data_IF_698122303625
#
_entry.id   IF_698122303625
#
_cell.length_a   1.000
_cell.length_b   1.000
_cell.length_c   1.000
_cell.angle_alpha   90.00
_cell.angle_beta   90.00
_cell.angle_gamma   90.00
#
_symmetry.space_group_name_H-M   'P 1'
#
loop_
_entity.id
_entity.type
_entity.pdbx_description
1 polymer ?
#
# COMPACT_ATOMS: atom_id res chain seq x y z
N UNK A 1 -16.74 -13.37 -17.50
CA UNK A 1 -17.20 -12.27 -18.29
C UNK A 1 -17.43 -11.10 -17.70
N UNK A 2 -16.09 -10.33 -18.22
CA UNK A 2 -16.19 -8.96 -17.32
C UNK A 2 -16.51 -7.98 -18.23
N UNK A 3 -17.14 -6.64 -17.98
CA UNK A 3 -17.79 -5.52 -18.67
C UNK A 3 -18.64 -5.91 -20.24
N UNK A 4 -19.27 -6.85 -20.76
CA UNK A 4 -20.47 -7.34 -21.48
C UNK A 4 -21.16 -6.16 -21.43
N UNK A 5 -20.92 -4.93 -22.13
CA UNK A 5 -22.16 -3.69 -21.83
C UNK A 5 -23.58 -4.54 -22.91
N UNK A 6 -24.54 -4.49 -21.68
CA UNK A 6 -25.63 -4.66 -22.24
C UNK A 6 -26.66 -3.86 -23.27
N UNK A 7 -25.81 -3.96 -24.43
CA UNK A 7 -26.83 -3.85 -25.91
C UNK A 7 -27.88 -3.60 -25.94
N UNK A 8 -28.95 -2.60 -26.11
CA UNK A 8 -30.33 -3.21 -26.66
C UNK A 8 -29.96 -3.89 -28.09
N UNK A 9 -30.82 -4.69 -28.35
CA UNK A 9 -30.29 -5.85 -29.29
C UNK A 9 -32.04 -6.15 -29.89
N UNK A 10 -32.20 -6.08 -31.33
CA UNK A 10 -33.88 -6.14 -31.98
C UNK A 10 -33.58 -7.35 -31.85
N UNK A 11 -34.86 -8.39 -31.71
CA UNK A 11 -35.10 -9.69 -32.13
C UNK A 11 -34.22 -10.31 -32.86
N UNK A 12 -34.25 -10.13 -34.25
CA UNK A 12 -33.71 -10.18 -35.56
C UNK A 12 -32.30 -10.31 -35.29
N UNK A 13 -31.78 -9.55 -34.78
CA UNK A 13 -29.71 -9.17 -34.30
C UNK A 13 -29.77 -10.20 -33.34
N UNK A 14 -30.68 -10.93 -32.36
CA UNK A 14 -30.31 -11.58 -31.58
C UNK A 14 -30.50 -12.87 -32.27
N UNK A 15 -31.27 -13.16 -33.20
CA UNK A 15 -31.61 -14.41 -33.82
C UNK A 15 -30.30 -14.96 -35.05
N UNK A 16 -29.86 -14.11 -35.47
CA UNK A 16 -28.99 -13.83 -36.34
C UNK A 16 -27.47 -14.75 -35.79
N UNK A 17 -27.13 -13.27 -34.11
CA UNK A 17 -26.06 -14.10 -33.77
C UNK A 17 -26.06 -15.67 -32.92
N UNK A 18 -27.40 -15.80 -32.41
CA UNK A 18 -27.35 -17.27 -32.22
C UNK A 18 -27.25 -18.40 -33.10
N UNK A 19 -27.77 -17.66 -34.65
CA UNK A 19 -27.50 -18.95 -35.80
C UNK A 19 -25.82 -18.52 -36.39
N UNK A 20 -25.16 -17.77 -35.35
CA UNK A 20 -23.61 -17.54 -35.75
C UNK A 20 -23.00 -18.41 -34.45
N UNK A 21 -23.13 -18.13 -33.23
CA UNK A 21 -22.94 -18.97 -32.07
C UNK A 21 -23.15 -20.84 -32.41
N UNK A 22 -24.18 -21.07 -33.19
CA UNK A 22 -24.84 -22.18 -33.40
C UNK A 22 -23.79 -22.89 -34.28
N UNK A 23 -23.17 -22.33 -35.05
CA UNK A 23 -22.34 -22.56 -36.26
C UNK A 23 -20.68 -22.68 -35.28
N UNK A 24 -20.38 -22.06 -34.82
CA UNK A 24 -18.86 -21.88 -34.20
C UNK A 24 -19.16 -22.98 -33.19
N UNK A 25 -20.39 -23.22 -32.42
CA UNK A 25 -20.16 -24.29 -31.09
C UNK A 25 -20.04 -26.04 -31.92
N UNK A 26 -20.84 -25.96 -32.60
CA UNK A 26 -20.27 -27.44 -33.94
C UNK A 26 -19.41 -27.43 -33.99
N UNK A 27 -18.49 -26.46 -34.62
CA UNK A 27 -17.17 -26.27 -35.18
C UNK A 27 -16.19 -26.97 -34.12
N UNK A 28 -16.74 -25.81 -33.33
CA UNK A 28 -15.83 -26.36 -31.47
C UNK A 28 -16.03 -27.82 -31.08
N UNK A 29 -17.45 -28.04 -31.04
CA UNK A 29 -17.37 -29.34 -30.92
C UNK A 29 -16.57 -30.53 -31.04
N UNK A 30 -17.29 -30.70 -33.02
CA UNK A 30 -16.34 -31.07 -33.52
C UNK A 30 -14.41 -31.42 -33.54
N UNK A 31 -14.37 -30.48 -33.15
CA UNK A 31 -12.64 -30.26 -33.26
C UNK A 31 -12.36 -30.74 -31.95
N UNK A 32 -12.84 -30.67 -30.98
CA UNK A 32 -12.84 -31.14 -29.45
C UNK A 32 -13.07 -32.29 -29.43
N UNK A 33 -13.93 -33.16 -29.98
CA UNK A 33 -14.17 -34.51 -30.07
C UNK A 33 -13.29 -35.00 -30.33
N UNK A 34 -12.73 -34.50 -31.57
CA UNK A 34 -11.36 -35.05 -32.47
C UNK A 34 -9.90 -35.22 -32.15
N UNK A 35 -9.85 -34.21 -30.81
CA UNK A 35 -8.49 -34.28 -29.69
C UNK A 35 -8.59 -34.95 -28.77
N UNK A 36 -9.74 -35.11 -28.67
CA UNK A 36 -9.51 -36.28 -27.34
C UNK A 36 -9.64 -38.05 -28.08
N UNK A 37 -10.35 -37.30 -29.20
CA UNK A 37 -10.47 -39.40 -29.37
C UNK A 37 -8.74 -39.73 -30.04
N UNK A 38 -8.29 -38.57 -30.67
CA UNK A 38 -6.83 -38.65 -31.01
C UNK A 38 -5.74 -39.07 -29.66
N UNK A 39 -5.76 -37.88 -28.50
CA UNK A 39 -5.38 -38.18 -27.18
C UNK A 39 -5.78 -39.61 -26.52
N UNK A 40 -6.89 -39.96 -26.81
CA UNK A 40 -7.31 -41.29 -26.30
C UNK A 40 -6.33 -42.97 -26.92
N UNK A 41 -6.54 -42.42 -27.95
CA UNK A 41 -5.27 -43.66 -29.24
C UNK A 41 -3.91 -43.12 -28.69
N UNK A 42 -3.45 -42.26 -28.07
CA UNK A 42 -1.59 -42.12 -27.50
C UNK A 42 -1.21 -40.89 -28.55
N UNK A 43 -2.29 -40.23 -29.74
CA UNK A 43 -1.83 -39.88 -31.07
C UNK A 43 -1.63 -38.38 -30.74
N UNK A 44 0.24 -38.31 -30.57
CA UNK A 44 0.30 -36.89 -29.84
C UNK A 44 1.43 -36.47 -31.28
N UNK A 45 0.78 -35.89 -32.17
CA UNK A 45 1.41 -35.39 -33.17
C UNK A 45 1.19 -33.54 -33.81
N UNK A 46 1.31 -33.83 -34.84
CA UNK A 46 1.54 -32.12 -34.88
C UNK A 46 0.16 -32.16 -35.56
N UNK A 47 -0.76 -32.56 -36.19
CA UNK A 47 -2.55 -32.41 -36.17
C UNK A 47 -2.72 -32.32 -34.65
N UNK A 48 -2.63 -32.51 -33.54
CA UNK A 48 -3.33 -32.27 -32.34
C UNK A 48 -2.79 -31.05 -31.71
N UNK A 49 -1.20 -30.52 -32.14
CA UNK A 49 -1.52 -29.33 -31.96
C UNK A 49 -1.51 -28.08 -32.70
N UNK A 50 -2.14 -28.65 -34.14
CA UNK A 50 -2.64 -28.09 -35.01
C UNK A 50 -4.29 -27.67 -34.22
N UNK A 51 -4.60 -28.81 -34.23
CA UNK A 51 -6.37 -28.85 -33.49
C UNK A 51 -6.48 -28.08 -32.13
N UNK A 52 -5.49 -28.13 -31.41
CA UNK A 52 -5.63 -27.29 -29.89
C UNK A 52 -5.20 -25.74 -30.03
N UNK A 53 -4.44 -25.53 -31.15
CA UNK A 53 -4.20 -24.09 -31.56
C UNK A 53 -5.56 -23.36 -31.77
N UNK A 54 -6.14 -24.03 -32.79
CA UNK A 54 -7.64 -23.78 -33.89
C UNK A 54 -8.31 -23.10 -32.56
N UNK A 55 -8.36 -23.99 -31.40
CA UNK A 55 -9.55 -23.75 -29.95
C UNK A 55 -8.54 -23.05 -29.74
N UNK A 56 -7.82 -23.01 -29.15
CA UNK A 56 -6.96 -21.64 -28.07
C UNK A 56 -7.01 -20.55 -28.60
N UNK A 57 -7.00 -20.25 -29.54
CA UNK A 57 -6.75 -18.91 -30.39
C UNK A 57 -8.37 -17.90 -30.28
N UNK A 58 -9.48 -18.86 -29.92
CA UNK A 58 -10.44 -18.34 -29.61
C UNK A 58 -10.72 -18.48 -27.99
N UNK A 59 -10.27 -19.45 -27.18
CA UNK A 59 -10.46 -19.54 -25.64
C UNK A 59 -9.27 -19.97 -25.31
N UNK A 60 -8.23 -18.85 -24.82
CA UNK A 60 -6.99 -19.26 -24.47
C UNK A 60 -7.30 -20.08 -22.86
N UNK A 61 -8.33 -20.37 -21.89
CA UNK A 61 -8.44 -20.34 -20.47
C UNK A 61 -8.99 -21.65 -21.22
N UNK A 62 -9.20 -22.95 -21.92
CA UNK A 62 -9.41 -24.07 -21.92
C UNK A 62 -7.95 -24.57 -21.68
N UNK A 63 -7.76 -24.56 -20.25
CA UNK A 63 -6.61 -25.58 -19.47
C UNK A 63 -6.05 -27.29 -20.27
N UNK A 64 -7.20 -27.81 -20.16
CA UNK A 64 -7.01 -28.92 -20.49
C UNK A 64 -5.91 -29.10 -22.41
N UNK A 65 -6.16 -28.29 -23.22
CA UNK A 65 -5.81 -27.95 -24.43
C UNK A 65 -4.13 -27.81 -24.42
N UNK A 66 -4.03 -26.65 -23.18
CA UNK A 66 -2.71 -26.50 -22.77
C UNK A 66 -2.01 -27.75 -22.17
N UNK A 67 -2.88 -28.67 -21.63
CA UNK A 67 -2.39 -29.93 -21.01
C UNK A 67 -1.72 -30.75 -21.89
N UNK A 68 -2.59 -30.84 -22.87
CA UNK A 68 -2.50 -32.00 -24.03
C UNK A 68 -1.51 -31.32 -25.07
N UNK A 69 -1.24 -30.09 -24.99
CA UNK A 69 0.07 -29.48 -25.94
C UNK A 69 0.78 -30.02 -25.17
N UNK A 70 1.17 -29.32 -24.00
CA UNK A 70 2.38 -30.19 -23.05
C UNK A 70 2.76 -31.10 -23.13
N UNK A 71 2.12 -32.10 -22.82
CA UNK A 71 2.57 -33.41 -23.29
C UNK A 71 2.56 -33.80 -24.92
N UNK A 72 1.85 -33.34 -25.42
CA UNK A 72 2.70 -33.60 -27.36
C UNK A 72 3.79 -33.09 -27.50
N UNK A 73 4.22 -31.34 -27.04
CA UNK A 73 5.51 -31.10 -27.06
C UNK A 73 6.82 -31.96 -26.25
N UNK A 74 6.36 -32.30 -25.00
CA UNK A 74 7.64 -33.41 -24.69
C UNK A 74 7.47 -34.43 -24.73
N UNK A 75 6.60 -34.86 -25.51
CA UNK A 75 7.34 -36.35 -26.40
C UNK A 75 7.86 -35.91 -27.38
N UNK A 76 7.37 -34.78 -28.21
CA UNK A 76 8.44 -34.59 -29.19
C UNK A 76 9.44 -34.09 -29.24
N UNK A 77 9.94 -33.15 -27.96
CA UNK A 77 11.17 -32.62 -27.22
C UNK A 77 11.95 -34.16 -27.36
N UNK A 78 11.66 -35.40 -26.65
CA UNK A 78 12.09 -36.43 -26.34
C UNK A 78 13.06 -36.96 -27.29
N UNK A 79 11.41 -37.33 -28.21
CA UNK A 79 12.18 -38.05 -29.74
C UNK A 79 13.07 -37.07 -30.64
N UNK A 80 12.88 -35.22 -30.76
CA UNK A 80 14.20 -34.87 -31.49
C UNK A 80 15.37 -35.20 -30.52
N UNK A 81 15.32 -34.92 -28.95
CA UNK A 81 17.10 -34.85 -28.55
C UNK A 81 17.49 -36.35 -28.67
N UNK A 82 16.48 -37.49 -28.89
CA UNK A 82 16.84 -38.64 -28.93
C UNK A 82 17.39 -38.94 -30.09
N UNK A 83 16.82 -39.03 -31.08
CA UNK A 83 17.21 -38.85 -32.74
C UNK A 83 18.71 -38.13 -32.66
N UNK A 84 18.53 -36.87 -32.39
CA UNK A 84 20.10 -35.71 -32.24
C UNK A 84 21.67 -36.86 -31.42
N UNK A 85 20.85 -37.28 -30.49
CA UNK A 85 21.49 -39.06 -29.78
C UNK A 85 22.13 -39.53 -30.29
N UNK A 86 21.66 -40.35 -31.10
CA UNK A 86 21.12 -41.30 -32.07
C UNK A 86 22.38 -40.83 -33.74
N UNK A 87 22.15 -39.31 -34.16
CA UNK A 87 23.13 -38.58 -35.14
C UNK A 87 24.22 -37.81 -34.97
N UNK A 88 24.45 -37.76 -33.49
CA UNK A 88 25.96 -36.96 -33.19
C UNK A 88 27.16 -37.98 -33.67
N UNK A 89 27.15 -38.69 -34.34
CA UNK A 89 28.34 -38.92 -34.74
C UNK A 89 28.66 -38.49 -36.17
N UNK A 90 27.85 -37.33 -36.29
CA UNK A 90 28.02 -36.86 -38.12
C UNK A 90 27.52 -35.04 -37.82
N UNK A 91 28.68 -33.84 -37.18
CA UNK A 91 28.77 -33.07 -37.61
C UNK A 91 28.11 -31.76 -36.59
N UNK A 92 28.86 -31.31 -36.21
CA UNK A 92 27.91 -29.86 -35.13
C UNK A 92 27.75 -29.05 -36.00
N UNK A 93 26.24 -28.14 -36.11
CA UNK A 93 25.93 -26.69 -36.33
C UNK A 93 24.27 -26.57 -36.32
N UNK A 94 23.33 -27.58 -36.69
CA UNK A 94 22.05 -27.37 -37.61
C UNK A 94 20.98 -27.76 -36.72
N UNK A 95 20.97 -28.42 -35.38
CA UNK A 95 19.82 -29.48 -35.46
C UNK A 95 19.45 -29.09 -33.73
N UNK A 96 20.12 -28.17 -33.22
CA UNK A 96 19.66 -27.35 -32.13
C UNK A 96 18.46 -26.70 -32.45
N UNK A 97 18.43 -26.16 -33.11
CA UNK A 97 17.14 -24.89 -34.00
C UNK A 97 16.21 -25.70 -34.27
N UNK A 98 15.54 -27.45 -34.41
CA UNK A 98 14.39 -27.67 -34.30
C UNK A 98 13.34 -27.71 -33.31
N UNK A 99 14.68 -27.71 -31.87
CA UNK A 99 13.58 -27.92 -30.41
C UNK A 99 13.52 -26.16 -30.44
N UNK A 100 14.39 -25.64 -30.44
CA UNK A 100 14.15 -24.34 -30.66
C UNK A 100 13.16 -23.26 -31.24
N UNK A 101 12.75 -24.37 -32.63
CA UNK A 101 11.75 -23.74 -33.25
C UNK A 101 10.49 -24.10 -33.02
N UNK A 102 10.34 -24.99 -32.39
CA UNK A 102 8.94 -25.64 -31.70
C UNK A 102 8.80 -24.63 -30.74
N UNK A 103 9.42 -24.33 -29.88
CA UNK A 103 9.74 -23.95 -28.75
C UNK A 103 9.50 -22.15 -28.82
N UNK A 104 9.70 -21.91 -30.34
CA UNK A 104 9.52 -20.53 -30.62
C UNK A 104 7.91 -20.57 -31.38
N UNK A 105 7.26 -21.23 -32.01
CA UNK A 105 6.15 -20.98 -32.47
C UNK A 105 5.57 -20.97 -30.77
N UNK A 106 5.22 -21.86 -29.87
CA UNK A 106 4.30 -21.85 -28.71
C UNK A 106 4.83 -20.29 -28.27
N UNK A 107 5.78 -19.46 -28.11
CA UNK A 107 5.53 -18.80 -27.75
C UNK A 107 4.99 -17.51 -28.82
N UNK A 108 5.12 -17.84 -30.17
CA UNK A 108 3.86 -17.12 -30.51
C UNK A 108 2.69 -17.31 -30.59
N UNK A 109 2.36 -18.83 -30.51
CA UNK A 109 0.47 -19.27 -29.85
C UNK A 109 0.21 -18.44 -28.65
N UNK A 110 1.17 -18.29 -27.46
CA UNK A 110 1.04 -17.71 -26.17
C UNK A 110 0.79 -16.17 -26.53
N UNK A 111 1.34 -15.19 -27.26
CA UNK A 111 1.50 -14.58 -27.55
C UNK A 111 0.01 -13.72 -28.40
N UNK A 112 -0.12 -14.38 -29.02
CA UNK A 112 -1.85 -14.34 -29.83
C UNK A 112 -2.86 -14.94 -28.97
N UNK A 113 -2.94 -15.75 -28.37
CA UNK A 113 -3.13 -15.94 -27.02
C UNK A 113 -4.11 -14.54 -25.90
N UNK A 114 -2.75 -14.31 -25.54
CA UNK A 114 -2.35 -13.07 -24.14
C UNK A 114 -3.36 -11.83 -25.13
N UNK A 115 -3.16 -11.50 -26.32
CA UNK A 115 -3.32 -10.18 -26.82
C UNK A 115 -4.80 -10.42 -27.16
N UNK A 116 -5.56 -11.33 -27.40
CA UNK A 116 -7.43 -12.05 -27.19
C UNK A 116 -7.91 -12.00 -26.10
N UNK A 117 -6.66 -12.29 -24.58
CA UNK A 117 -7.15 -12.02 -23.50
C UNK A 117 -5.60 -12.18 -22.30
N UNK A 118 -5.16 -11.07 -22.24
CA UNK A 118 -4.13 -10.68 -21.12
C UNK A 118 -4.50 -11.37 -19.36
N UNK A 119 -5.50 -11.50 -19.57
CA UNK A 119 -5.33 -12.17 -17.80
C UNK A 119 -5.75 -13.78 -18.13
N UNK A 120 -5.25 -14.48 -19.08
CA UNK A 120 -5.60 -16.16 -19.26
C UNK A 120 -4.43 -16.65 -18.33
N UNK A 121 -5.20 -17.30 -16.70
CA UNK A 121 -4.01 -17.97 -16.90
C UNK A 121 -2.87 -19.24 -17.34
N UNK A 122 -3.83 -19.88 -17.70
CA UNK A 122 -3.52 -20.74 -19.23
C UNK A 122 -2.38 -20.19 -19.86
N UNK A 123 -2.51 -19.16 -20.55
CA UNK A 123 -1.75 -18.77 -21.57
C UNK A 123 -0.10 -18.51 -20.97
N UNK A 124 -0.26 -17.26 -19.74
CA UNK A 124 0.62 -17.21 -18.98
C UNK A 124 1.31 -18.23 -18.46
N UNK A 125 0.85 -19.30 -17.72
CA UNK A 125 1.70 -20.82 -17.20
C UNK A 125 2.19 -21.16 -18.53
N UNK A 126 1.18 -21.52 -19.78
CA UNK A 126 2.10 -22.23 -20.42
C UNK A 126 3.28 -21.63 -21.16
N UNK A 127 3.62 -19.87 -21.43
CA UNK A 127 4.40 -19.36 -21.72
C UNK A 127 5.55 -19.48 -20.64
N UNK A 128 5.37 -19.07 -19.37
CA UNK A 128 6.34 -19.56 -18.22
C UNK A 128 6.76 -21.17 -18.25
N UNK A 129 5.80 -22.06 -18.85
CA UNK A 129 6.84 -22.97 -19.11
C UNK A 129 7.47 -23.63 -20.31
N UNK A 130 7.17 -23.03 -21.46
CA UNK A 130 7.96 -23.07 -22.39
C UNK A 130 9.17 -22.44 -22.06
N UNK A 131 9.46 -21.16 -21.83
CA UNK A 131 10.73 -20.65 -21.57
C UNK A 131 11.91 -21.58 -20.39
N UNK A 132 11.46 -22.07 -19.65
CA UNK A 132 11.45 -23.37 -18.45
C UNK A 132 12.40 -24.19 -19.68
N UNK A 133 11.90 -24.18 -20.96
CA UNK A 133 12.25 -25.63 -22.00
C UNK A 133 13.05 -25.36 -22.83
N UNK A 134 13.46 -24.59 -23.05
CA UNK A 134 14.42 -23.48 -23.88
C UNK A 134 15.81 -23.84 -23.44
N UNK A 135 16.93 -23.98 -24.29
CA UNK A 135 18.65 -23.66 -23.58
C UNK A 135 19.02 -22.69 -23.34
N UNK A 136 18.38 -21.67 -24.12
CA UNK A 136 18.54 -20.56 -23.92
C UNK A 136 17.74 -19.40 -24.31
N UNK A 137 16.87 -18.99 -23.22
CA UNK A 137 15.35 -18.41 -23.30
C UNK A 137 15.87 -16.87 -23.53
N UNK A 138 15.10 -16.18 -24.49
CA UNK A 138 15.66 -14.53 -24.67
C UNK A 138 15.04 -14.21 -24.18
N UNK A 139 15.20 -13.85 -22.45
CA UNK A 139 14.65 -12.86 -21.55
C UNK A 139 14.78 -11.56 -21.62
N UNK A 140 15.54 -11.23 -22.51
CA UNK A 140 15.57 -9.71 -23.04
C UNK A 140 14.29 -9.32 -23.32
N UNK A 141 14.01 -10.10 -24.79
CA UNK A 141 12.64 -9.83 -25.58
C UNK A 141 11.36 -10.17 -24.49
N UNK A 142 11.35 -10.96 -23.34
CA UNK A 142 10.74 -11.46 -22.69
C UNK A 142 10.08 -10.29 -21.41
N UNK A 143 11.27 -9.46 -21.39
CA UNK A 143 11.32 -8.72 -20.14
C UNK A 143 10.53 -7.06 -20.72
N UNK A 144 11.00 -7.22 -22.32
CA UNK A 144 10.46 -6.11 -22.65
C UNK A 144 8.70 -5.84 -22.80
N UNK A 145 8.27 -7.71 -23.36
CA UNK A 145 7.33 -7.99 -23.28
C UNK A 145 6.16 -7.72 -22.35
N UNK A 146 6.94 -8.42 -20.78
CA UNK A 146 6.57 -7.49 -19.50
C UNK A 146 6.75 -5.92 -19.13
N UNK A 147 7.06 -5.24 -19.78
CA UNK A 147 7.28 -3.84 -20.12
C UNK A 147 5.90 -3.31 -20.79
N UNK A 148 6.01 -3.88 -21.81
CA UNK A 148 4.62 -3.59 -22.45
C UNK A 148 3.56 -3.64 -22.07
N UNK A 149 3.32 -5.11 -21.19
CA UNK A 149 2.12 -5.27 -20.75
C UNK A 149 1.84 -4.72 -19.77
N UNK A 150 2.64 -4.24 -19.21
CA UNK A 150 2.57 -3.66 -17.97
C UNK A 150 2.35 -2.03 -17.92
N UNK A 151 2.49 -1.10 -19.28
CA UNK A 151 2.00 -0.09 -19.42
C UNK A 151 0.64 -0.39 -20.54
N UNK A 152 0.30 -1.40 -20.82
CA UNK A 152 -1.17 -1.62 -21.27
C UNK A 152 -2.19 -1.53 -19.71
N UNK A 153 -1.57 -2.10 -18.95
CA UNK A 153 -2.73 -2.82 -17.67
C UNK A 153 -1.75 -2.77 -16.45
N UNK A 154 -1.23 -1.64 -15.89
CA UNK A 154 -0.10 -1.67 -14.76
C UNK A 154 -0.80 -2.41 -13.76
N UNK A 155 -2.09 -2.81 -13.29
CA UNK A 155 -2.47 -4.04 -12.64
C UNK A 155 -2.15 -5.29 -12.83
N UNK A 156 -1.91 -5.75 -13.78
CA UNK A 156 -2.23 -6.85 -14.70
C UNK A 156 -1.38 -7.81 -13.49
N UNK A 157 -1.63 -8.56 -12.62
CA UNK A 157 -1.07 -9.36 -11.70
C UNK A 157 -0.31 -10.60 -12.45
N UNK A 158 -1.04 -11.14 -13.41
CA UNK A 158 -0.67 -12.01 -14.15
C UNK A 158 1.12 -11.54 -14.67
N UNK A 159 1.03 -10.34 -15.41
CA UNK A 159 2.28 -10.01 -15.97
C UNK A 159 3.47 -9.86 -14.83
N UNK A 160 3.20 -9.62 -13.77
CA UNK A 160 4.04 -9.43 -12.64
C UNK A 160 4.30 -10.43 -12.16
N UNK A 161 3.47 -11.70 -12.00
CA UNK A 161 3.85 -13.04 -11.81
C UNK A 161 5.20 -13.52 -12.74
N UNK A 162 4.64 -13.56 -14.21
CA UNK A 162 5.46 -13.97 -15.00
C UNK A 162 7.10 -13.01 -15.37
N UNK A 163 6.63 -11.59 -14.92
CA UNK A 163 7.99 -11.15 -14.55
C UNK A 163 9.17 -11.68 -13.79
N UNK A 164 8.30 -12.21 -12.45
CA UNK A 164 9.33 -12.78 -11.54
C UNK A 164 9.69 -14.06 -12.18
N UNK A 165 8.96 -14.55 -12.53
CA UNK A 165 9.41 -16.34 -13.38
C UNK A 165 10.69 -15.46 -14.45
N UNK A 166 9.83 -14.62 -14.96
CA UNK A 166 11.65 -14.33 -15.94
C UNK A 166 12.80 -13.75 -15.39
N UNK A 167 12.91 -13.15 -14.44
CA UNK A 167 14.01 -12.27 -13.56
C UNK A 167 14.87 -13.80 -12.86
N UNK A 168 13.95 -14.42 -12.64
CA UNK A 168 14.01 -15.69 -12.24
C UNK A 168 15.42 -16.53 -12.92
N UNK A 169 14.83 -16.84 -14.51
CA UNK A 169 15.58 -17.30 -15.46
C UNK A 169 16.71 -16.49 -15.94
N UNK A 170 16.91 -15.57 -15.66
CA UNK A 170 18.11 -14.45 -16.02
C UNK A 170 18.70 -14.03 -15.06
N UNK A 171 18.40 -14.66 -13.67
CA UNK A 171 19.39 -14.50 -12.16
C UNK A 171 19.91 -12.79 -12.63
N UNK A 172 18.40 -11.73 -12.45
CA UNK A 172 18.77 -10.64 -12.45
C UNK A 172 18.82 -10.31 -10.80
N UNK A 173 19.32 -9.31 -10.27
CA UNK A 173 19.80 -8.68 -9.32
C UNK A 173 18.32 -8.02 -8.63
N UNK A 174 18.78 -8.01 -6.74
CA UNK A 174 17.70 -7.31 -6.46
C UNK A 174 17.62 -6.07 -6.92
N UNK A 175 18.39 -5.39 -7.55
CA UNK A 175 18.68 -3.94 -7.15
C UNK A 175 18.09 -3.80 -8.96
N UNK A 176 18.45 -4.29 -9.84
CA UNK A 176 17.82 -4.27 -11.08
C UNK A 176 16.36 -4.36 -11.24
N UNK A 177 15.94 -5.17 -10.02
CA UNK A 177 13.60 -5.19 -10.17
C UNK A 177 13.59 -3.60 -8.69
N UNK A 178 14.28 -3.48 -7.71
CA UNK A 178 13.91 -2.22 -7.47
C UNK A 178 14.13 -1.04 -8.07
N UNK A 179 15.16 -1.10 -9.22
CA UNK A 179 15.16 0.01 -10.26
C UNK A 179 13.89 0.13 -11.12
N UNK A 180 13.62 -1.30 -11.35
CA UNK A 180 12.08 -1.18 -12.45
C UNK A 180 10.92 -0.98 -11.35
N UNK A 181 10.72 -1.32 -10.14
CA UNK A 181 9.58 -0.20 -9.39
C UNK A 181 9.33 0.69 -9.57
N UNK A 182 11.11 1.81 -9.13
CA UNK A 182 10.98 2.72 -9.18
C UNK A 182 10.78 3.32 -10.75
N UNK A 183 11.08 3.03 -11.22
CA UNK A 183 10.39 3.74 -12.84
C UNK A 183 9.38 3.77 -13.31
N UNK A 184 8.54 2.34 -12.24
CA UNK A 184 6.90 2.24 -12.76
C UNK A 184 6.35 3.51 -11.80
N UNK A 185 6.73 3.31 -10.49
CA UNK A 185 6.39 4.30 -9.65
C UNK A 185 6.49 5.76 -9.74
N UNK A 186 7.60 5.76 -10.64
CA UNK A 186 7.77 7.75 -10.90
C UNK A 186 6.71 7.51 -12.11
N UNK A 187 6.42 6.96 -12.71
CA UNK A 187 5.58 6.59 -13.89
C UNK A 187 3.82 7.11 -13.75
N UNK A 188 3.63 6.07 -12.51
CA UNK A 188 2.33 6.05 -11.99
C UNK A 188 2.52 5.93 -10.76
N UNK A 189 2.22 6.52 -9.67
CA UNK A 189 2.69 7.15 -8.06
C UNK A 189 1.66 5.50 -7.27
N UNK A 190 0.20 6.09 -8.03
CA UNK A 190 -1.01 5.33 -7.86
C UNK A 190 -0.54 3.83 -8.10
N UNK A 191 0.19 3.21 -8.25
CA UNK A 191 0.70 1.73 -8.79
C UNK A 191 0.62 0.54 -7.54
N UNK A 192 -0.43 0.17 -7.09
CA UNK A 192 -0.03 -0.48 -6.07
C UNK A 192 0.85 -1.76 -6.24
N UNK A 193 0.93 -2.23 -7.45
CA UNK A 193 1.62 -3.55 -7.96
C UNK A 193 3.12 -3.12 -7.49
N UNK A 194 2.82 -2.30 -8.26
CA UNK A 194 4.64 -1.68 -8.10
C UNK A 194 5.28 -1.47 -6.72
N UNK A 195 4.36 -0.66 -6.06
CA UNK A 195 4.91 -0.49 -4.51
C UNK A 195 4.15 -1.97 -3.86
N UNK A 196 3.67 -3.20 -3.93
CA UNK A 196 3.77 -4.14 -3.65
C UNK A 196 4.98 -5.19 -4.02
N UNK A 197 5.66 -5.09 -5.24
CA UNK A 197 6.63 -5.66 -5.58
C UNK A 197 7.50 -5.28 -4.50
N UNK A 198 7.69 -3.87 -4.57
CA UNK A 198 9.33 -3.25 -3.92
C UNK A 198 9.17 -3.64 -2.09
N UNK A 199 7.95 -3.53 -1.93
CA UNK A 199 8.30 -4.55 -0.52
C UNK A 199 8.43 -5.70 -0.13
N UNK A 200 8.30 -6.61 -1.38
CA UNK A 200 8.46 -8.64 -1.43
C UNK A 200 9.85 -8.07 -1.91
N UNK A 201 10.44 -7.33 -2.59
CA UNK A 201 11.97 -7.31 -2.93
C UNK A 201 12.78 -7.29 -1.55
N UNK A 202 12.29 -5.73 -0.66
CA UNK A 202 13.06 -5.34 0.68
C UNK A 202 13.07 -6.81 1.36
N UNK A 203 11.62 -7.40 1.86
CA UNK A 203 11.46 -8.72 2.77
C UNK A 203 12.57 -9.30 1.97
N UNK A 204 12.88 -9.78 0.64
CA UNK A 204 13.95 -10.84 0.39
C UNK A 204 15.39 -10.36 0.49
N UNK A 205 15.64 -9.40 0.10
CA UNK A 205 17.27 -8.44 0.84
C UNK A 205 17.40 -8.35 2.38
N UNK A 206 16.75 -8.61 2.85
CA UNK A 206 16.58 -8.56 4.69
C UNK A 206 16.47 -10.41 5.24
N UNK A 207 16.36 -10.65 4.02
CA UNK A 207 16.42 -12.53 4.61
C UNK A 207 17.68 -12.79 4.70
N UNK A 208 18.36 -11.70 3.55
CA UNK A 208 20.42 -12.83 3.47
C UNK A 208 20.93 -12.56 4.57
N UNK A 209 20.66 -11.14 4.80
CA UNK A 209 20.93 -11.16 6.54
C UNK A 209 20.56 -11.75 7.87
N UNK A 210 21.31 -12.74 7.77
CA UNK A 210 20.66 -14.19 8.68
C UNK A 210 19.92 -14.07 9.95
N UNK A 211 19.68 -12.45 10.83
CA UNK A 211 19.48 -12.54 11.73
C UNK A 211 18.36 -11.55 11.95
N UNK A 212 17.55 -10.90 10.69
CA UNK A 212 16.39 -9.36 10.66
C UNK A 212 15.98 -9.68 9.98
N UNK A 213 14.61 -10.04 9.93
CA UNK A 213 13.35 -9.57 9.65
C UNK A 213 13.34 -7.68 9.69
N UNK A 214 14.11 -7.20 9.60
CA UNK A 214 14.77 -5.31 9.47
C UNK A 214 15.04 -5.16 8.29
N UNK A 215 14.45 -4.24 8.16
CA UNK A 215 15.23 -3.70 7.08
C UNK A 215 16.15 -2.31 7.46
N UNK A 216 17.32 -2.39 7.32
CA UNK A 216 18.55 -0.95 7.81
C UNK A 216 17.46 0.44 8.08
N UNK A 217 17.65 1.06 9.23
CA UNK A 217 17.13 2.40 9.23
C UNK A 217 17.34 3.50 8.18
N UNK A 218 18.64 3.22 7.18
CA UNK A 218 19.36 3.91 6.08
C UNK A 218 18.00 3.73 5.06
N UNK A 219 17.92 2.56 4.90
CA UNK A 219 16.68 2.39 3.42
C UNK A 219 15.53 2.32 4.24
N UNK A 220 14.98 2.51 5.61
CA UNK A 220 13.64 2.99 5.99
C UNK A 220 13.33 4.27 5.33
N UNK A 221 14.05 5.16 5.85
CA UNK A 221 14.32 6.70 5.68
C UNK A 221 14.21 7.05 4.67
N UNK A 222 15.40 6.79 3.38
CA UNK A 222 14.82 6.60 2.11
C UNK A 222 13.67 5.98 1.75
N UNK A 223 12.82 5.39 1.63
CA UNK A 223 12.21 5.09 1.55
C UNK A 223 11.07 5.42 1.97
N UNK A 224 10.92 6.02 2.85
CA UNK A 224 9.87 7.08 3.81
C UNK A 224 9.85 8.50 3.02
N UNK A 225 11.58 8.81 2.75
CA UNK A 225 11.33 10.20 2.06
C UNK A 225 10.61 9.93 0.31
N UNK A 226 10.68 8.44 -0.65
CA UNK A 226 9.85 8.25 -1.84
C UNK A 226 8.66 8.40 -1.47
N UNK A 227 8.48 7.55 -0.41
CA UNK A 227 6.66 7.60 -0.70
C UNK A 227 6.42 8.85 -0.02
N UNK A 228 6.73 9.73 0.91
CA UNK A 228 6.23 11.00 0.82
C UNK A 228 6.14 12.22 -0.40
N UNK A 229 6.35 11.80 -1.18
CA UNK A 229 6.66 12.48 -2.55
C UNK A 229 5.15 11.47 -3.38
N UNK A 230 4.86 10.83 -2.74
CA UNK A 230 3.79 10.15 -3.94
C UNK A 230 2.69 10.42 -3.14
N UNK A 231 2.17 10.70 -1.69
CA UNK A 231 1.08 11.12 -0.95
C UNK A 231 1.08 12.52 -1.25
N UNK A 232 2.47 13.59 -1.33
CA UNK A 232 1.96 15.02 -1.26
C UNK A 232 1.25 15.49 -3.30
N UNK A 233 1.38 14.36 -4.36
CA UNK A 233 0.94 13.86 -5.14
C UNK A 233 -0.39 13.75 -5.09
N UNK A 234 -0.88 12.68 -4.73
CA UNK A 234 -1.88 11.97 -5.11
C UNK A 234 -2.43 11.45 -3.61
N UNK A 235 -2.82 12.39 -2.44
CA UNK A 235 -3.19 12.02 -1.61
C UNK A 235 -4.58 10.50 -0.81
N UNK A 236 -5.16 10.57 -1.92
CA UNK A 236 -6.27 9.84 -2.06
C UNK A 236 -5.81 8.69 -2.14
N UNK A 237 -4.67 8.32 -3.28
CA UNK A 237 -3.92 7.16 -3.36
C UNK A 237 -3.60 5.98 -2.20
N UNK A 238 -4.48 5.07 -2.02
CA UNK A 238 -3.96 3.93 -1.02
C UNK A 238 -3.06 3.42 -0.69
N UNK A 239 -2.31 3.53 -2.21
CA UNK A 239 -0.93 2.40 -2.53
C UNK A 239 0.22 3.13 -1.54
N UNK A 240 0.51 4.40 -1.60
CA UNK A 240 1.52 4.95 -1.10
C UNK A 240 1.10 4.90 0.97
N UNK A 241 -0.10 5.05 1.08
CA UNK A 241 -0.13 4.64 2.56
C UNK A 241 0.16 3.12 3.37
N UNK A 242 -0.23 2.42 1.84
CA UNK A 242 -0.17 0.90 2.68
C UNK A 242 1.33 0.35 2.42
N UNK A 243 1.98 1.13 1.67
CA UNK A 243 3.31 1.22 1.57
C UNK A 243 4.14 1.90 2.75
N UNK A 244 3.74 2.57 3.28
CA UNK A 244 3.86 3.58 4.60
C UNK A 244 4.32 2.63 5.66
N UNK A 245 2.56 2.50 5.84
CA UNK A 245 2.23 0.98 6.72
C UNK A 245 3.43 -0.08 6.69
N UNK A 246 3.29 -0.36 6.00
CA UNK A 246 4.56 -1.92 6.02
C UNK A 246 6.05 -1.18 6.33
N UNK A 247 6.81 -0.18 6.13
CA UNK A 247 7.60 0.35 6.10
C UNK A 247 7.85 0.46 7.90
N UNK A 248 6.72 1.18 8.17
CA UNK A 248 7.11 1.07 9.99
C UNK A 248 6.95 -0.10 10.73
N UNK A 249 5.89 -1.04 10.15
CA UNK A 249 5.77 -1.97 10.57
C UNK A 249 6.94 -2.80 10.74
N UNK A 250 7.85 -2.82 9.46
CA UNK A 250 9.47 -3.52 9.24
C UNK A 250 10.21 -3.05 10.37
N UNK A 251 10.21 -1.75 10.83
CA UNK A 251 10.96 -1.50 11.84
C UNK A 251 10.69 -2.24 13.19
N UNK A 252 9.36 -2.36 13.32
CA UNK A 252 9.16 -2.50 14.49
C UNK A 252 8.49 -4.31 15.04
N UNK A 253 9.23 -5.13 14.08
CA UNK A 253 8.53 -6.76 14.24
C UNK A 253 7.48 -6.79 14.01
N UNK A 254 6.15 -5.98 13.58
CA UNK A 254 5.17 -6.33 13.33
C UNK A 254 4.24 -6.19 15.03
N UNK A 255 4.95 -5.82 15.99
CA UNK A 255 4.72 -5.51 17.26
C UNK A 255 3.39 -4.40 17.01
N UNK A 256 3.37 -3.47 16.64
CA UNK A 256 2.03 -2.70 16.77
C UNK A 256 0.80 -2.77 16.74
N UNK A 257 0.27 -3.63 17.20
CA UNK A 257 -1.27 -4.21 17.15
C UNK A 257 -1.74 -5.48 17.65
N UNK A 258 -0.79 -6.01 18.57
CA UNK A 258 -1.68 -7.06 19.09
C UNK A 258 -1.48 -6.33 21.05
N UNK A 259 -2.54 -6.29 21.68
CA UNK A 259 -2.36 -6.38 23.67
C UNK A 259 -1.39 -6.91 24.15
N UNK A 260 -1.94 -8.45 23.68
CA UNK A 260 -1.35 -9.53 24.01
C UNK A 260 -0.05 -10.14 23.57
N UNK A 261 1.21 -9.29 22.88
CA UNK A 261 2.04 -9.28 22.72
C UNK A 261 3.30 -9.59 23.94
N UNK A 262 4.38 -10.40 23.95
CA UNK A 262 4.97 -10.83 24.62
C UNK A 262 6.13 -9.58 24.55
N UNK A 263 6.28 -8.88 23.82
CA UNK A 263 7.82 -8.19 24.01
C UNK A 263 7.46 -6.74 24.69
N UNK A 264 8.52 -6.40 25.64
CA UNK A 264 8.23 -5.19 26.03
C UNK A 264 7.51 -3.89 25.94
N UNK A 265 6.37 -3.47 26.66
CA UNK A 265 5.90 -2.17 26.12
C UNK A 265 6.82 -1.12 26.69
N UNK A 266 7.70 0.13 25.54
CA UNK A 266 8.01 1.42 25.64
C UNK A 266 7.36 2.04 25.14
N UNK A 267 8.02 3.54 25.48
CA UNK A 267 7.78 4.95 25.14
C UNK A 267 8.33 4.81 23.92
N UNK A 268 7.96 5.07 23.08
CA UNK A 268 8.41 6.19 21.38
C UNK A 268 8.61 7.34 21.64
N UNK A 269 7.61 7.81 22.11
CA UNK A 269 7.63 9.51 22.59
C UNK A 269 7.09 9.73 23.71
N UNK A 270 7.67 10.66 24.05
CA UNK A 270 7.60 11.65 25.45
C UNK A 270 7.78 12.84 25.38
N UNK A 271 6.21 13.85 25.15
CA UNK A 271 6.12 15.01 24.86
C UNK A 271 5.75 15.93 26.11
N UNK A 272 6.45 16.89 26.45
CA UNK A 272 5.93 17.78 27.37
C UNK A 272 5.77 19.18 26.87
N UNK A 273 4.50 19.75 26.74
CA UNK A 273 4.00 21.35 26.32
C UNK A 273 3.23 21.90 27.33
N UNK A 274 3.48 22.92 27.65
CA UNK A 274 3.04 23.61 28.72
C UNK A 274 2.61 23.10 29.79
N UNK A 275 1.35 22.43 29.90
CA UNK A 275 1.20 21.50 31.08
C UNK A 275 0.92 20.26 31.37
N UNK A 276 0.83 19.75 29.47
CA UNK A 276 0.17 18.40 29.41
C UNK A 276 1.55 17.86 29.00
N UNK A 277 1.54 16.49 29.55
CA UNK A 277 2.64 15.38 29.17
C UNK A 277 1.97 14.46 28.52
N UNK A 278 2.62 14.06 26.93
CA UNK A 278 1.71 13.04 26.38
C UNK A 278 2.76 12.16 26.05
N UNK A 279 2.06 10.60 26.17
CA UNK A 279 2.99 9.70 26.16
C UNK A 279 2.62 8.84 24.69
N UNK A 280 3.47 7.84 23.51
CA UNK A 280 2.80 7.34 23.22
C UNK A 280 3.67 6.25 22.86
N UNK A 281 3.30 4.84 23.32
CA UNK A 281 3.57 3.77 23.63
C UNK A 281 3.81 2.52 22.41
N UNK A 282 4.82 1.94 22.46
CA UNK A 282 5.07 0.60 21.43
C UNK A 282 3.99 -0.56 20.94
N UNK A 283 3.41 -0.38 22.16
CA UNK A 283 1.33 -1.28 21.63
C UNK A 283 0.47 -0.62 22.47
N UNK A 284 -0.71 -1.08 22.71
CA UNK A 284 -1.63 -0.68 23.63
C UNK A 284 -1.20 -1.49 25.28
N UNK A 285 -0.87 -0.65 25.97
CA UNK A 285 -0.76 -0.79 27.36
C UNK A 285 -1.54 -0.42 28.47
N UNK A 286 -1.38 -0.62 29.68
CA UNK A 286 -2.13 -0.18 30.90
C UNK A 286 -1.57 1.30 31.37
N UNK A 287 -2.14 1.71 32.22
CA UNK A 287 -1.25 3.21 33.32
C UNK A 287 -0.67 2.43 33.40
N UNK A 288 -0.35 1.53 34.82
CA UNK A 288 0.99 0.89 35.16
C UNK A 288 2.07 1.06 34.63
N UNK A 289 1.80 -0.04 33.40
CA UNK A 289 3.04 -0.12 32.58
C UNK A 289 3.74 1.26 31.87
N UNK A 290 3.03 2.46 31.49
CA UNK A 290 3.51 3.76 31.35
C UNK A 290 3.89 4.52 32.76
N UNK A 291 3.55 4.08 33.93
CA UNK A 291 4.20 4.91 34.97
C UNK A 291 5.25 4.45 34.92
N UNK A 292 5.72 2.79 35.20
CA UNK A 292 6.89 2.35 35.07
C UNK A 292 8.50 2.94 34.30
N UNK A 293 7.86 4.20 33.49
CA UNK A 293 8.42 4.41 32.61
C UNK A 293 8.47 6.64 33.15
N UNK A 294 7.62 6.80 33.49
CA UNK A 294 7.03 7.83 34.22
C UNK A 294 7.37 8.12 35.64
N UNK A 295 8.38 9.25 36.04
CA UNK A 295 8.19 9.84 37.94
C UNK A 295 7.13 10.59 37.21
N UNK A 296 5.90 10.90 38.43
CA UNK A 296 5.47 12.00 38.50
C UNK A 296 5.71 12.80 39.81
N UNK A 297 6.13 13.86 40.30
CA UNK A 297 5.71 14.36 41.48
C UNK A 297 4.57 14.90 42.12
N UNK A 298 3.32 14.83 41.06
CA UNK A 298 1.89 15.15 41.91
C UNK A 298 1.64 13.37 41.23
N UNK A 299 -0.32 13.30 42.18
CA UNK A 299 -1.18 12.57 41.61
C UNK A 299 -1.63 13.36 40.77
N UNK A 300 -1.28 13.57 39.24
CA UNK A 300 -1.98 13.80 38.25
C UNK A 300 -2.88 12.89 37.39
N UNK A 301 -4.03 12.83 37.11
CA UNK A 301 -4.77 11.65 36.15
C UNK A 301 -4.32 11.76 34.97
N UNK A 302 -4.12 10.60 35.30
CA UNK A 302 -3.50 10.01 33.20
C UNK A 302 -4.91 9.40 32.81
N UNK A 303 -5.23 9.92 31.49
CA UNK A 303 -6.43 9.58 30.57
C UNK A 303 -5.72 9.33 29.24
N UNK A 304 -6.02 7.60 28.46
CA UNK A 304 -5.81 6.88 27.81
C UNK A 304 -7.23 7.64 26.87
N UNK A 305 -6.07 7.48 25.26
CA UNK A 305 -6.88 7.85 24.53
C UNK A 305 -7.20 7.11 23.53
N UNK A 306 -8.36 7.08 22.99
CA UNK A 306 -8.98 5.82 22.38
C UNK A 306 -10.50 6.25 21.58
N UNK A 307 -10.84 5.56 20.11
CA UNK A 307 -11.80 5.93 19.23
C UNK A 307 -13.17 4.92 19.68
N UNK A 308 -12.57 3.94 20.45
CA UNK A 308 -13.42 2.82 21.09
C UNK A 308 -14.17 2.95 22.43
N UNK A 309 -13.58 3.34 22.73
CA UNK A 309 -13.74 3.59 24.41
C UNK A 309 -13.09 5.16 25.03
N UNK A 310 -13.94 5.67 25.34
CA UNK A 310 -13.96 7.06 26.28
C UNK A 310 -13.35 6.95 27.42
N UNK A 311 -13.23 5.97 28.29
CA UNK A 311 -12.36 5.08 29.36
C UNK A 311 -11.67 3.96 29.23
N UNK A 312 -10.57 4.09 28.13
CA UNK A 312 -9.98 2.68 27.86
C UNK A 312 -9.61 2.17 29.43
N UNK A 313 -9.58 0.92 29.14
CA UNK A 313 -8.80 0.09 30.22
C UNK A 313 -7.05 0.02 29.86
N UNK A 314 -6.66 0.00 28.19
CA UNK A 314 -5.87 0.19 28.08
C UNK A 314 -5.74 0.94 26.60
N UNK A 315 -4.65 1.66 26.27
CA UNK A 315 -4.66 2.17 25.19
C UNK A 315 -3.05 2.96 24.73
N UNK A 316 -2.90 3.23 23.36
CA UNK A 316 -1.60 3.49 23.12
C UNK A 316 -0.97 4.62 23.27
N UNK A 317 -1.67 5.58 23.36
CA UNK A 317 -1.18 7.12 23.78
C UNK A 317 -1.99 8.01 25.17
N UNK A 318 -1.15 7.90 25.89
CA UNK A 318 -1.76 8.49 27.52
C UNK A 318 -1.05 10.17 27.39
N UNK A 319 -1.99 10.41 28.05
CA UNK A 319 -1.91 12.30 28.49
C UNK A 319 -2.28 11.91 29.82
N UNK A 320 -1.29 13.53 30.75
CA UNK A 320 -1.45 13.69 31.83
C UNK A 320 -1.49 15.49 32.10
N UNK A 321 -2.28 15.92 32.38
CA UNK A 321 -2.44 17.17 32.26
C UNK A 321 -1.53 17.44 34.09
N UNK A 322 -0.33 18.44 34.03
CA UNK A 322 0.53 18.53 34.97
C UNK A 322 0.73 19.79 35.01
N UNK A 323 1.45 20.53 36.24
CA UNK A 323 1.71 21.64 36.19
C UNK A 323 3.33 21.44 36.29
N UNK A 324 3.47 20.37 36.60
CA UNK A 324 4.84 19.93 37.23
C UNK A 324 5.26 18.95 35.71
N UNK A 325 6.55 19.40 34.94
CA UNK A 325 6.91 18.18 34.32
C UNK A 325 7.49 17.04 34.69
N UNK A 326 6.97 15.70 34.22
CA UNK A 326 7.32 14.32 34.43
C UNK A 326 8.69 14.32 34.26
N UNK A 327 9.76 13.17 34.86
CA UNK A 327 10.87 12.84 34.92
C UNK A 327 10.63 11.12 33.94
N UNK A 328 11.54 11.49 32.65
CA UNK A 328 11.28 9.95 32.23
C UNK A 328 12.23 9.28 31.87
N UNK A 329 12.11 7.93 32.56
CA UNK A 329 13.57 6.76 32.08
C UNK A 329 12.78 5.97 30.90
N UNK A 330 13.42 6.44 29.87
CA UNK A 330 13.54 5.85 28.60
C UNK A 330 14.05 4.60 28.51
N UNK A 331 15.02 3.60 29.21
CA UNK A 331 14.73 2.31 29.50
C UNK A 331 14.95 1.84 30.59
N UNK A 332 13.70 0.84 31.23
CA UNK A 332 14.01 0.39 32.34
C UNK A 332 15.36 -0.65 32.53
N UNK A 333 16.34 -0.10 33.79
CA UNK A 333 17.56 -0.64 34.19
C UNK A 333 18.77 -0.14 33.56
N UNK A 334 18.76 1.07 33.06
CA UNK A 334 20.00 2.25 32.93
C UNK A 334 19.53 2.81 33.72
N UNK A 335 20.82 3.54 34.53
CA UNK A 335 20.70 5.57 35.27
C UNK A 335 20.46 6.60 34.07
N UNK A 336 19.68 5.90 32.88
CA UNK A 336 19.59 7.29 32.22
C UNK A 336 18.37 8.05 32.40
N UNK A 337 18.08 9.24 33.14
CA UNK A 337 16.77 10.00 33.07
C UNK A 337 17.16 11.23 32.88
N UNK A 338 16.17 11.35 31.70
CA UNK A 338 16.29 12.30 30.74
C UNK A 338 14.46 13.21 31.39
N UNK A 339 15.36 14.77 31.55
CA UNK A 339 14.60 15.80 32.10
C UNK A 339 13.32 16.39 30.40
N UNK A 340 12.81 16.56 30.47
CA UNK A 340 11.72 16.73 29.79
C UNK A 340 11.56 17.95 29.77
N UNK A 341 11.58 18.93 30.75
CA UNK A 341 11.99 20.64 30.58
C UNK A 341 13.19 20.68 29.72
N UNK A 342 14.41 20.17 29.57
CA UNK A 342 15.80 20.83 28.54
C UNK A 342 15.93 20.49 27.37
N UNK A 343 14.69 19.26 27.47
CA UNK A 343 14.32 18.77 25.80
C UNK A 343 12.82 17.96 25.83
N UNK A 344 12.04 19.12 24.95
CA UNK A 344 10.74 18.67 24.78
C UNK A 344 10.12 17.16 24.07
N UNK A 345 11.29 16.35 24.01
CA UNK A 345 11.18 15.13 23.42
C UNK A 345 12.38 14.37 24.00
N UNK A 346 11.30 13.21 24.45
CA UNK A 346 12.33 11.97 25.00
C UNK A 346 12.33 10.97 23.57
N UNK A 347 12.80 11.33 22.69
CA UNK A 347 12.33 10.11 21.37
C UNK A 347 13.34 8.81 21.20
N UNK A 348 13.31 7.67 21.49
CA UNK A 348 13.98 6.14 21.01
C UNK A 348 13.92 6.59 19.24
N UNK A 349 14.55 7.47 19.19
CA UNK A 349 15.48 7.60 17.50
C UNK A 349 14.46 6.89 16.34
N UNK A 350 13.23 7.91 15.79
CA UNK A 350 12.65 7.62 14.77
C UNK A 350 12.35 9.25 14.40
N UNK A 351 13.29 9.14 13.49
CA UNK A 351 13.99 10.78 13.25
C UNK A 351 12.72 11.37 12.27
N UNK A 352 12.49 12.51 12.71
CA UNK A 352 11.43 13.67 12.19
C UNK A 352 10.78 13.28 11.08
N UNK A 353 9.13 12.86 11.40
CA UNK A 353 8.26 12.80 10.06
C UNK A 353 7.65 13.51 9.67
N UNK A 354 7.42 14.45 9.29
CA UNK A 354 6.68 15.34 8.83
C UNK A 354 5.67 14.48 7.82
N UNK A 355 4.51 14.24 8.39
CA UNK A 355 3.68 13.71 7.89
C UNK A 355 2.38 14.70 6.96
N UNK A 356 3.12 15.62 5.97
CA UNK A 356 1.67 16.59 5.45
C UNK A 356 0.70 15.66 4.99
N UNK A 357 -0.67 15.42 5.83
CA UNK A 357 -1.99 14.94 5.00
C UNK A 357 -2.10 16.00 4.42
N UNK A 358 -2.02 16.30 3.24
CA UNK A 358 -2.94 17.43 2.30
C UNK A 358 -3.89 16.56 1.48
N UNK A 359 -5.05 17.57 1.73
CA UNK A 359 -6.58 16.98 0.54
C UNK A 359 -6.81 15.65 0.62
N UNK A 360 -6.92 15.10 1.33
CA UNK A 360 -7.36 13.72 0.88
C UNK A 360 -8.86 13.80 1.44
N UNK A 361 -9.71 12.92 0.87
CA UNK A 361 -11.51 12.86 1.36
C UNK A 361 -11.09 11.32 2.42
N UNK A 362 -10.99 11.84 3.44
CA UNK A 362 -10.16 10.17 4.65
C UNK A 362 -11.42 9.75 5.03
N UNK A 363 -11.99 8.64 4.08
CA UNK A 363 -12.92 7.19 4.48
C UNK A 363 -12.35 6.47 4.86
N UNK A 364 -10.96 6.23 5.15
CA UNK A 364 -10.43 5.67 6.52
C UNK A 364 -10.70 6.19 7.86
N UNK A 365 -10.84 6.95 8.26
CA UNK A 365 -11.34 7.03 9.91
C UNK A 365 -12.23 6.31 10.77
N UNK A 366 -12.81 4.98 9.94
CA UNK A 366 -13.21 4.40 10.59
C UNK A 366 -12.71 3.08 11.68
N UNK A 367 -11.02 3.04 11.50
CA UNK A 367 -10.64 2.37 12.73
C UNK A 367 -9.31 3.07 12.70
N UNK A 368 -9.12 3.40 14.08
CA UNK A 368 -7.74 4.21 14.60
C UNK A 368 -6.56 2.94 13.80
N UNK A 369 -6.70 1.59 13.28
CA UNK A 369 -5.35 0.73 13.44
C UNK A 369 -4.52 0.96 12.47
N UNK A 370 -3.61 1.88 12.88
CA UNK A 370 -2.59 2.03 11.93
C UNK A 370 -1.73 3.16 12.05
N UNK A 371 -2.45 4.48 12.21
CA UNK A 371 -1.72 5.94 12.36
C UNK A 371 -1.49 6.29 13.87
N UNK A 372 -2.25 5.62 14.76
CA UNK A 372 -1.30 5.46 16.86
C UNK A 372 -0.12 5.42 16.73
N UNK A 373 0.50 5.17 15.33
CA UNK A 373 2.19 5.63 15.26
C UNK A 373 2.52 6.55 14.69
N UNK A 374 1.52 7.41 13.72
CA UNK A 374 2.18 8.67 13.16
C UNK A 374 1.66 10.01 14.62
N UNK A 375 0.22 9.63 15.07
CA UNK A 375 0.09 10.87 16.21
C UNK A 375 1.35 11.00 17.03
N UNK A 376 2.22 10.75 17.39
CA UNK A 376 3.09 10.97 18.33
C UNK A 376 4.62 11.65 16.98
N UNK A 377 4.61 11.38 15.98
CA UNK A 377 5.22 12.37 14.83
C UNK A 377 4.68 13.52 14.31
N UNK A 378 2.91 13.19 13.94
CA UNK A 378 2.39 14.51 13.17
C UNK A 378 2.60 16.00 13.64
N UNK A 379 2.98 16.69 13.50
CA UNK A 379 3.25 18.38 14.18
C UNK A 379 2.14 19.42 13.41
N UNK A 380 1.90 18.66 12.01
CA UNK A 380 1.27 19.26 11.22
C UNK A 380 0.22 18.82 10.60
N UNK A 381 -1.08 19.28 9.95
CA UNK A 381 -2.30 18.82 10.00
C UNK A 381 -3.21 19.55 8.87
N UNK A 382 -3.19 19.14 7.27
CA UNK A 382 -4.29 19.95 6.72
C UNK A 382 -5.10 18.84 6.73
N UNK A 383 -6.48 18.86 6.97
CA UNK A 383 -7.85 18.43 6.48
C UNK A 383 -8.82 19.11 5.76
N UNK A 384 -8.29 20.55 5.11
CA UNK A 384 -9.27 21.21 4.17
C UNK A 384 -9.88 20.47 3.22
N UNK A 385 -11.34 21.10 3.10
CA UNK A 385 -11.88 20.65 1.65
C UNK A 385 -12.13 19.17 1.89
N UNK A 386 -12.49 19.08 3.23
CA UNK A 386 -13.46 17.14 3.64
C UNK A 386 -14.97 17.32 4.14
N UNK A 387 -15.65 16.38 4.62
CA UNK A 387 -16.68 16.55 5.16
C UNK A 387 -16.49 16.40 7.01
N UNK A 388 -16.29 16.90 7.22
CA UNK A 388 -15.61 16.93 8.59
C UNK A 388 -16.74 17.33 9.32
N UNK A 389 -17.29 16.96 10.81
CA UNK A 389 -18.53 17.65 11.60
C UNK A 389 -18.00 18.30 12.67
N UNK A 390 -16.72 17.78 13.27
CA UNK A 390 -16.10 17.60 14.31
C UNK A 390 -14.80 17.43 14.45
N UNK A 391 -13.82 17.86 14.50
CA UNK A 391 -12.43 17.31 15.26
C UNK A 391 -12.10 16.51 16.59
N UNK A 392 -13.22 15.93 16.73
CA UNK A 392 -13.16 15.26 17.77
C UNK A 392 -12.06 13.73 17.84
N UNK A 393 -12.62 13.49 16.82
CA UNK A 393 -11.51 11.61 16.17
C UNK A 393 -9.78 12.76 15.60
N UNK A 394 -9.59 13.65 15.83
CA UNK A 394 -8.09 14.31 15.47
C UNK A 394 -7.23 14.03 16.83
N UNK A 395 -7.00 13.21 16.73
CA UNK A 395 -5.75 12.16 18.35
C UNK A 395 -4.71 12.27 17.83
N UNK A 396 -4.29 13.87 17.46
CA UNK A 396 -2.89 13.65 17.32
C UNK A 396 -1.76 14.76 18.22
N UNK A 397 -1.57 14.37 19.61
CA UNK A 397 -0.99 15.01 20.76
C UNK A 397 0.02 16.18 20.38
N UNK A 398 0.93 15.63 18.87
CA UNK A 398 2.17 16.48 19.34
C UNK A 398 1.89 17.59 17.79
N UNK A 399 0.39 17.72 17.66
CA UNK A 399 -0.13 18.90 16.42
C UNK A 399 0.36 20.15 17.12
N UNK A 400 1.31 20.79 16.16
CA UNK A 400 1.03 22.42 16.68
C UNK A 400 0.31 22.71 15.48
N UNK A 401 0.11 22.71 13.71
CA UNK A 401 -0.24 23.13 13.11
C UNK A 401 -1.43 22.46 12.39
N UNK A 402 -2.79 22.63 12.85
CA UNK A 402 -3.81 22.44 12.41
C UNK A 402 -4.69 23.44 11.03
N UNK A 403 -4.73 22.64 10.03
CA UNK A 403 -5.57 23.62 8.78
C UNK A 403 -7.16 22.60 9.09
N UNK A 404 -8.41 23.19 8.85
CA UNK A 404 -9.43 22.36 8.81
C UNK A 404 -10.59 22.94 7.62
N UNK A 405 -9.71 23.90 6.97
CA UNK A 405 -10.93 24.66 5.79
C UNK A 405 -12.02 24.01 5.22
N UNK A 406 -12.99 24.58 5.11
CA UNK A 406 -13.75 24.30 3.70
C UNK A 406 -14.44 22.67 4.44
N UNK A 407 -14.92 22.53 5.62
CA UNK A 407 -15.45 21.51 6.25
C UNK A 407 -16.51 21.92 6.98
N UNK A 408 -17.70 20.96 6.92
CA UNK A 408 -18.95 21.32 7.43
C UNK A 408 -18.99 21.78 8.96
N UNK A 409 -17.84 22.05 9.57
CA UNK A 409 -17.77 22.41 10.90
C UNK A 409 -18.50 23.40 11.72
N UNK A 410 -19.54 23.30 12.30
CA UNK A 410 -20.59 23.98 13.52
C UNK A 410 -20.10 24.21 14.87
N UNK A 411 -19.30 23.55 15.42
CA UNK A 411 -18.97 23.47 16.41
C UNK A 411 -17.67 22.73 17.16
N UNK A 412 -16.52 23.10 17.99
CA UNK A 412 -15.67 22.52 18.36
C UNK A 412 -15.85 22.42 19.71
N UNK A 413 -15.00 21.15 20.34
CA UNK A 413 -15.37 20.57 21.24
C UNK A 413 -14.11 20.61 21.90
N UNK A 414 -13.73 21.20 23.53
CA UNK A 414 -12.81 21.14 24.48
C UNK A 414 -12.22 19.82 23.76
N UNK A 415 -10.60 19.76 23.30
CA UNK A 415 -10.06 18.28 23.29
C UNK A 415 -8.57 18.49 23.84
N UNK A 416 -8.28 17.46 24.61
CA UNK A 416 -6.89 17.63 25.38
C UNK A 416 -5.35 17.38 23.89
N UNK A 417 -6.31 16.80 22.95
CA UNK A 417 -5.05 16.66 21.73
C UNK A 417 -4.69 17.80 21.33
N UNK A 418 -5.64 19.36 21.17
CA UNK A 418 -5.04 20.59 20.88
C UNK A 418 -4.50 21.63 22.05
N UNK A 419 -3.87 20.94 22.68
CA UNK A 419 -3.50 21.91 23.71
C UNK A 419 -1.92 22.31 23.34
N UNK A 420 -1.48 21.87 22.16
CA UNK A 420 -0.01 22.06 21.40
C UNK A 420 -0.22 22.86 20.57
N UNK A 421 -2.06 22.89 19.95
CA UNK A 421 -1.80 23.40 18.64
C UNK A 421 -1.36 25.22 18.77
N UNK A 422 -0.52 25.64 18.32
CA UNK A 422 -0.04 26.96 17.44
C UNK A 422 -0.91 27.60 16.80
N UNK A 423 -1.00 27.09 15.92
CA UNK A 423 -1.73 27.47 14.62
C UNK A 423 -2.99 26.65 14.20
N UNK A 424 -4.37 27.38 14.52
CA UNK A 424 -5.76 26.59 13.64
C UNK A 424 -6.39 27.08 12.55
N UNK A 425 -6.58 26.71 11.87
CA UNK A 425 -7.27 27.17 10.94
C UNK A 425 -8.43 26.89 10.34
N UNK A 426 -9.88 27.12 10.31
CA UNK A 426 -11.32 26.92 10.11
C UNK A 426 -11.70 28.12 9.19
N UNK A 427 -11.37 28.07 7.60
CA UNK A 427 -11.55 28.91 7.22
C UNK A 427 -13.27 28.22 6.15
N UNK A 428 -13.92 29.20 5.80
CA UNK A 428 -14.89 28.68 5.21
C UNK A 428 -15.93 27.52 5.55
N UNK A 429 -16.11 27.64 6.95
CA UNK A 429 -16.11 26.89 8.14
C UNK A 429 -17.75 27.30 8.15
N UNK A 430 -18.74 26.41 8.75
CA UNK A 430 -20.15 26.57 9.08
C UNK A 430 -20.33 26.95 10.69
N UNK A 431 -19.39 27.58 11.17
CA UNK A 431 -19.27 28.54 12.42
C UNK A 431 -20.02 29.93 12.83
N UNK A 432 -21.68 29.65 13.39
CA UNK A 432 -22.19 30.62 13.54
C UNK A 432 -21.98 31.73 14.62
N UNK A 433 -21.22 30.82 15.72
CA UNK A 433 -21.09 31.78 17.28
C UNK A 433 -19.90 31.54 17.90
N UNK A 434 -19.33 32.60 18.57
CA UNK A 434 -18.32 32.80 19.47
C UNK A 434 -18.25 31.47 20.49
N UNK A 435 -20.02 31.01 21.13
CA UNK A 435 -19.70 30.13 21.91
C UNK A 435 -19.67 28.51 21.06
N UNK A 436 -19.50 28.75 19.79
CA UNK A 436 -18.97 27.04 18.98
C UNK A 436 -17.72 27.17 19.43
N UNK A 437 -16.82 28.15 19.03
CA UNK A 437 -15.22 28.02 19.79
C UNK A 437 -14.94 28.15 20.65
N UNK A 438 -15.40 29.37 21.65
CA UNK A 438 -14.60 29.47 22.74
C UNK A 438 -14.07 28.57 23.58
N UNK A 439 -14.74 27.52 24.09
CA UNK A 439 -14.75 27.02 25.09
C UNK A 439 -13.33 26.10 24.76
N UNK A 440 -13.74 25.65 23.53
CA UNK A 440 -12.48 24.67 22.72
C UNK A 440 -11.00 25.49 22.70
N UNK A 441 -11.16 26.68 22.01
CA UNK A 441 -10.05 27.64 21.78
C UNK A 441 -8.92 27.95 23.81
N UNK A 442 -10.25 28.36 24.52
CA UNK A 442 -9.85 29.08 26.22
C UNK A 442 -9.09 27.36 26.48
N UNK A 443 -9.07 25.97 25.59
CA UNK A 443 -8.40 24.63 26.54
C UNK A 443 -6.94 24.58 25.82
N UNK A 444 -6.93 25.18 24.54
CA UNK A 444 -5.58 24.92 23.81
C UNK A 444 -4.26 26.02 24.28
N UNK A 445 -3.66 25.55 25.27
CA UNK A 445 -2.56 26.55 25.91
C UNK A 445 -1.99 26.96 24.86
N UNK A 446 -1.18 26.27 24.10
CA UNK A 446 -0.11 26.75 23.30
C UNK A 446 -0.93 27.49 21.72
N UNK A 447 -2.14 28.21 21.70
CA UNK A 447 -2.60 28.39 20.88
C UNK A 447 -2.00 30.25 20.55
N UNK A 448 -1.08 30.70 19.21
CA UNK A 448 -0.73 31.81 19.03
C UNK A 448 -1.76 32.21 18.14
N UNK A 449 -2.19 32.05 17.01
CA UNK A 449 -2.71 31.94 15.40
C UNK A 449 -3.98 31.42 15.57
N UNK A 450 -5.13 32.19 15.30
CA UNK A 450 -6.67 31.10 14.92
C UNK A 450 -7.29 32.49 13.71
N UNK A 451 -7.17 31.10 12.35
CA UNK A 451 -7.78 31.99 11.13
C UNK A 451 -8.99 31.02 10.95
N UNK A 452 -9.86 32.18 10.79
CA UNK A 452 -11.16 31.82 10.43
C UNK A 452 -11.83 32.57 9.32
N UNK A 453 -11.10 32.98 8.11
CA UNK A 453 -11.67 33.66 7.27
C UNK A 453 -13.01 33.07 6.69
N UNK A 454 -13.80 33.80 6.10
CA UNK A 454 -15.28 33.26 4.91
C UNK A 454 -15.96 32.56 6.20
N UNK A 455 -15.78 32.78 7.42
CA UNK A 455 -16.91 32.17 8.63
C UNK A 455 -18.13 33.34 8.69
N UNK A 456 -19.07 32.96 9.11
CA UNK A 456 -20.13 34.06 9.95
C UNK A 456 -19.33 34.76 11.33
N UNK A 457 -17.97 34.16 12.19
CA UNK A 457 -17.17 34.70 12.93
C UNK A 457 -16.74 35.77 12.50
N UNK A 458 -16.06 35.95 11.34
CA UNK A 458 -15.79 37.15 10.83
C UNK A 458 -16.52 38.54 11.33
N UNK A 459 -17.66 38.25 11.21
CA UNK A 459 -18.44 39.43 12.14
C UNK A 459 -18.64 39.88 13.53
N UNK A 460 -17.96 38.99 14.18
CA UNK A 460 -17.79 39.04 16.08
C UNK A 460 -16.40 38.82 16.10
N UNK A 461 -15.53 39.14 15.28
CA UNK A 461 -13.84 39.12 15.54
C UNK A 461 -13.45 39.97 17.02
N UNK A 462 -14.26 40.93 17.32
CA UNK A 462 -14.17 42.11 18.16
C UNK A 462 -14.29 41.45 19.44
N UNK A 463 -15.33 40.61 19.68
CA UNK A 463 -15.92 39.92 20.58
C UNK A 463 -15.32 38.96 20.96
N UNK A 464 -14.44 38.12 20.28
CA UNK A 464 -13.55 36.97 20.25
C UNK A 464 -12.24 37.27 20.88
N UNK A 465 -12.18 38.56 20.40
CA UNK A 465 -10.43 39.16 20.60
C UNK A 465 -10.51 39.61 22.35
N UNK A 466 -11.74 40.03 22.89
CA UNK A 466 -11.79 40.50 24.32
C UNK A 466 -11.36 39.06 25.14
N UNK A 467 -11.95 37.48 24.73
CA UNK A 467 -11.70 36.93 24.94
C UNK A 467 -10.78 35.83 24.96
N UNK A 468 -10.15 36.41 24.27
CA UNK A 468 -8.68 35.85 23.90
C UNK A 468 -7.40 36.82 23.13
N UNK A 469 -6.71 37.77 24.25
CA UNK A 469 -6.09 38.34 24.14
C UNK A 469 -4.64 38.25 23.76
N UNK A 470 -4.19 37.09 23.64
CA UNK A 470 -3.09 36.87 23.74
C UNK A 470 -2.72 36.07 22.23
N UNK A 471 -3.83 36.00 21.36
CA UNK A 471 -3.75 35.44 20.18
C UNK A 471 -4.11 36.00 19.08
N UNK A 472 -3.57 35.98 18.23
CA UNK A 472 -3.55 36.79 16.46
C UNK A 472 -4.63 35.85 15.84
N UNK A 473 -5.67 36.86 15.69
CA UNK A 473 -6.85 36.62 15.02
C UNK A 473 -6.88 37.12 13.67
N UNK A 474 -7.21 36.17 12.69
CA UNK A 474 -6.83 36.45 11.27
C UNK A 474 -8.24 35.88 10.74
N UNK A 475 -8.63 36.58 10.67
CA UNK A 475 -10.46 37.00 10.14
C UNK A 475 -10.11 36.97 8.25
N UNK A 476 -9.32 36.97 7.71
CA UNK A 476 -9.34 37.35 6.05
C UNK A 476 -7.36 36.59 5.83
N UNK A 477 -7.92 35.75 4.65
CA UNK A 477 -6.08 35.31 4.23
C UNK A 477 -5.59 36.27 3.74
N UNK A 478 -4.67 36.53 4.54
CA UNK A 478 -3.10 37.57 4.70
C UNK A 478 -1.84 37.23 4.01
#
# INVERSE_FOLDING_TARGET
MHFVKKVPTTDEERAVKEKERAIKLKTFCAVRDLIFEKRAKGELDDEILMLTQKLLERNPDVYTFWNIRRETISVKIKDLRQAERCFQLASESKESTKVEDLLRAELFLTQLCLEANHKSYSAWFHRGWVLQQQEHPDVKTELMLCDKALKLDCRNFHTWDHRRVVAKLCSLEWSDELEFSNRLIAQNFSNYSAWHYRAALHLKVGRTNENLKKLDEMTINDELKKVTSAFFTDPDDQSAWVYTRFLLEMDSRRVFSKPKSLVPCVPLTVSFHGNNTTVVMSKSCTIDEVLGFISTSEEAPWKGISALSPKPECARIWQCISSVPCTVRPEIGKNVTIDITEQPYANRVCPKYQIFIGNSTVSFFFALDGIELLAGLVTTLDVSGNHLRNLDEVLMPNLEYLTANENPIVRLVPNITFCNVKFLALGACHINDVDCVLPALKTMCALERFLYCETPLVSKTEDLAKELPSVRLIPYYL
#
